data_IF_129229588415
#
_entry.id   IF_129229588415
#
_cell.length_a   1.000
_cell.length_b   1.000
_cell.length_c   1.000
_cell.angle_alpha   90.00
_cell.angle_beta   90.00
_cell.angle_gamma   90.00
#
_symmetry.space_group_name_H-M   'P 1'
#
loop_
_entity.id
_entity.type
_entity.pdbx_description
1 polymer ?
#
# COMPACT_ATOMS: atom_id res chain seq x y z
N UNK A 1 77.66 14.25 -1.45
CA UNK A 1 77.18 12.85 -1.75
C UNK A 1 77.22 11.61 -0.91
N UNK A 2 77.11 10.61 -0.95
CA UNK A 2 77.01 9.53 -0.25
C UNK A 2 76.66 9.36 1.60
N UNK A 3 76.40 8.56 2.06
CA UNK A 3 75.09 7.64 2.05
C UNK A 3 74.69 6.76 3.17
N UNK A 4 73.28 6.43 3.23
CA UNK A 4 72.93 6.04 4.44
C UNK A 4 72.74 5.83 5.71
N UNK A 5 71.95 4.91 6.82
CA UNK A 5 71.09 4.97 7.93
C UNK A 5 71.59 3.71 8.44
N UNK A 6 71.53 3.64 10.22
CA UNK A 6 70.54 3.01 10.79
C UNK A 6 69.87 3.23 11.61
N UNK A 7 67.73 2.34 11.16
CA UNK A 7 67.20 1.01 12.03
C UNK A 7 66.62 2.02 12.79
N UNK A 8 65.32 0.40 12.79
CA UNK A 8 64.17 0.69 13.81
C UNK A 8 64.43 0.09 15.05
N UNK A 9 63.43 0.15 16.52
CA UNK A 9 63.26 -1.31 16.61
C UNK A 9 61.64 -1.26 17.39
N UNK A 10 61.26 -2.38 17.54
CA UNK A 10 59.81 -2.44 18.19
C UNK A 10 58.78 -2.27 18.20
N UNK A 11 57.97 -3.17 17.64
CA UNK A 11 56.57 -3.40 18.67
C UNK A 11 56.32 -3.57 19.55
N UNK A 12 55.17 -3.07 20.38
CA UNK A 12 54.13 -4.09 21.21
C UNK A 12 52.89 -3.19 20.64
N UNK A 13 51.92 -3.98 20.50
CA UNK A 13 51.36 -5.34 21.25
C UNK A 13 50.20 -5.43 22.23
N UNK A 14 48.54 -5.34 21.74
CA UNK A 14 47.78 -4.95 22.51
C UNK A 14 46.84 -5.84 21.62
N UNK A 15 46.54 -7.34 22.03
CA UNK A 15 45.46 -7.42 21.53
C UNK A 15 44.47 -7.31 22.64
N UNK A 16 42.83 -7.48 22.75
CA UNK A 16 41.78 -7.40 23.68
C UNK A 16 40.43 -8.08 22.47
N UNK A 17 40.67 -8.90 22.37
CA UNK A 17 39.31 -9.68 23.10
C UNK A 17 37.94 -9.75 22.91
N UNK A 18 37.16 -10.14 22.13
CA UNK A 18 36.14 -10.19 21.23
C UNK A 18 35.12 -11.03 22.27
N UNK A 19 34.29 -10.59 22.96
CA UNK A 19 32.93 -11.12 24.01
C UNK A 19 31.71 -11.37 23.22
N UNK A 20 31.79 -12.73 22.42
CA UNK A 20 30.42 -13.06 21.65
C UNK A 20 29.82 -13.99 22.54
N UNK A 21 28.56 -12.93 23.19
CA UNK A 21 27.41 -13.88 24.13
C UNK A 21 26.71 -14.45 23.22
N UNK A 22 26.76 -15.59 23.05
CA UNK A 22 25.55 -16.89 22.03
C UNK A 22 24.68 -16.98 23.17
N UNK A 23 23.33 -15.93 23.30
CA UNK A 23 22.56 -16.77 24.28
C UNK A 23 22.23 -18.22 23.59
N UNK A 24 21.94 -19.04 24.03
CA UNK A 24 20.91 -20.66 23.32
C UNK A 24 20.58 -20.73 24.83
N UNK A 25 19.45 -21.28 24.67
CA UNK A 25 18.67 -22.04 26.32
C UNK A 25 17.50 -23.04 25.30
N UNK A 26 17.17 -24.10 25.85
CA UNK A 26 16.42 -24.98 25.40
C UNK A 26 15.62 -25.15 25.88
N UNK A 27 14.70 -25.95 24.69
CA UNK A 27 13.22 -26.47 24.99
C UNK A 27 13.27 -28.03 24.60
N UNK A 28 12.86 -28.62 25.34
CA UNK A 28 13.32 -30.02 25.02
C UNK A 28 12.47 -31.05 24.10
N UNK A 29 12.73 -31.74 23.74
CA UNK A 29 12.06 -33.05 23.59
C UNK A 29 11.02 -34.02 24.43
N UNK A 30 9.75 -33.94 24.34
CA UNK A 30 9.44 -35.75 24.69
C UNK A 30 8.21 -36.25 23.50
N UNK A 31 7.89 -37.51 23.58
CA UNK A 31 6.86 -37.81 22.30
C UNK A 31 5.81 -38.25 22.67
N UNK A 32 5.02 -38.76 21.64
CA UNK A 32 3.45 -40.06 22.20
C UNK A 32 2.56 -39.50 23.28
N UNK A 33 1.40 -39.70 22.49
CA UNK A 33 0.65 -40.61 22.92
C UNK A 33 -0.31 -40.96 21.75
N UNK A 34 -0.19 -42.30 21.12
CA UNK A 34 -1.31 -42.41 20.46
C UNK A 34 -2.89 -42.61 20.52
N UNK A 35 -4.04 -42.09 19.46
CA UNK A 35 -4.61 -42.31 19.29
C UNK A 35 -5.62 -43.53 18.71
N UNK A 36 -5.94 -44.51 18.30
CA UNK A 36 -6.75 -45.69 17.41
C UNK A 36 -7.86 -45.31 17.08
N UNK A 37 -8.17 -45.37 15.73
CA UNK A 37 -9.18 -45.07 14.82
C UNK A 37 -10.50 -45.56 15.43
N UNK A 38 -11.44 -44.88 14.40
CA UNK A 38 -13.08 -45.46 14.64
C UNK A 38 -13.21 -45.33 12.64
N UNK A 39 -13.21 -46.34 12.26
CA UNK A 39 -13.73 -46.72 10.73
C UNK A 39 -15.26 -46.66 11.22
N UNK A 40 -16.07 -45.83 11.04
CA UNK A 40 -17.21 -46.04 10.33
C UNK A 40 -17.71 -46.30 9.08
N UNK A 41 -17.73 -47.34 8.62
CA UNK A 41 -18.24 -47.82 7.68
C UNK A 41 -20.40 -47.61 7.60
N UNK A 42 -21.18 -46.83 6.68
CA UNK A 42 -21.92 -47.28 6.40
C UNK A 42 -22.41 -47.77 4.86
N UNK A 43 -22.95 -48.67 4.61
CA UNK A 43 -23.13 -49.38 3.73
C UNK A 43 -24.44 -49.98 3.22
N UNK A 44 -25.00 -49.34 2.37
CA UNK A 44 -26.45 -49.28 1.70
C UNK A 44 -27.74 -49.07 2.15
N UNK A 45 -28.68 -48.60 1.43
CA UNK A 45 -29.50 -49.17 0.53
C UNK A 45 -30.54 -47.39 0.05
N UNK A 46 -31.22 -47.25 -0.84
CA UNK A 46 -31.97 -48.63 -1.72
C UNK A 46 -32.04 -47.10 -3.01
N UNK A 47 -32.95 -47.85 -4.39
CA UNK A 47 -33.20 -47.87 -5.32
C UNK A 47 -34.18 -46.64 -5.43
N UNK A 48 -34.11 -45.88 -5.96
CA UNK A 48 -35.79 -45.26 -6.79
C UNK A 48 -35.25 -44.67 -8.55
N UNK A 49 -36.04 -45.35 -8.92
CA UNK A 49 -35.82 -44.71 -10.49
C UNK A 49 -37.38 -43.66 -10.50
N UNK A 50 -37.08 -42.34 -11.22
CA UNK A 50 -37.96 -41.81 -12.21
C UNK A 50 -37.86 -41.56 -13.30
N UNK A 51 -38.27 -41.77 -14.29
CA UNK A 51 -38.00 -41.65 -15.59
C UNK A 51 -38.91 -40.02 -15.75
N UNK A 52 -37.91 -38.97 -16.51
CA UNK A 52 -38.68 -37.81 -16.83
C UNK A 52 -37.82 -37.52 -17.95
N UNK A 53 -38.39 -37.87 -19.07
CA UNK A 53 -37.42 -37.44 -20.42
C UNK A 53 -37.77 -35.73 -20.97
N UNK A 54 -37.31 -34.65 -19.87
CA UNK A 54 -38.00 -33.53 -20.64
C UNK A 54 -36.51 -32.87 -21.02
N UNK A 55 -37.04 -32.56 -22.38
CA UNK A 55 -36.16 -31.31 -23.32
C UNK A 55 -36.27 -30.27 -22.82
N UNK A 56 -35.64 -29.83 -21.51
CA UNK A 56 -34.97 -28.64 -21.53
C UNK A 56 -33.70 -28.53 -21.85
N UNK A 57 -33.36 -27.99 -23.44
CA UNK A 57 -32.70 -27.67 -23.91
C UNK A 57 -31.93 -26.23 -23.44
N UNK A 58 -31.73 -25.98 -22.34
CA UNK A 58 -30.43 -24.82 -21.75
C UNK A 58 -29.50 -25.31 -22.16
N UNK A 59 -29.25 -23.88 -23.25
CA UNK A 59 -27.93 -24.06 -23.65
C UNK A 59 -27.20 -23.43 -22.26
N UNK A 60 -26.13 -24.27 -22.22
CA UNK A 60 -25.01 -24.18 -20.88
C UNK A 60 -24.49 -23.37 -21.39
N UNK A 61 -24.26 -21.61 -21.50
CA UNK A 61 -23.19 -20.94 -21.50
C UNK A 61 -22.43 -21.14 -21.06
N UNK A 62 -21.00 -21.15 -21.80
CA UNK A 62 -19.63 -21.69 -21.18
C UNK A 62 -19.73 -20.44 -19.94
N UNK A 63 -18.18 -20.66 -19.08
CA UNK A 63 -18.17 -19.40 -18.59
C UNK A 63 -16.92 -18.77 -19.04
N UNK A 64 -16.64 -19.72 -20.37
CA UNK A 64 -15.63 -18.94 -21.02
C UNK A 64 -16.40 -17.72 -22.26
N UNK A 65 -17.92 -18.30 -22.39
CA UNK A 65 -18.87 -17.37 -23.12
C UNK A 65 -19.33 -16.02 -22.11
N UNK A 66 -19.41 -16.59 -21.19
CA UNK A 66 -19.71 -15.33 -20.18
C UNK A 66 -18.79 -14.76 -19.53
N UNK A 67 -17.21 -15.11 -19.33
CA UNK A 67 -16.11 -14.22 -19.22
C UNK A 67 -15.91 -13.47 -20.67
N UNK A 68 -15.67 -14.05 -21.51
CA UNK A 68 -15.94 -13.55 -22.98
C UNK A 68 -16.96 -12.48 -23.35
N UNK A 69 -17.83 -12.32 -23.15
CA UNK A 69 -19.58 -11.60 -23.00
C UNK A 69 -18.85 -10.76 -21.82
N UNK A 70 -18.14 -10.69 -20.86
CA UNK A 70 -17.82 -9.78 -19.78
C UNK A 70 -16.37 -8.83 -20.49
N UNK A 71 -15.28 -9.50 -21.67
CA UNK A 71 -14.38 -8.95 -21.73
C UNK A 71 -14.99 -8.24 -23.08
N UNK A 72 -16.10 -8.79 -24.19
CA UNK A 72 -16.62 -8.10 -25.50
C UNK A 72 -17.55 -6.62 -24.64
N UNK A 73 -17.91 -6.92 -23.61
CA UNK A 73 -18.46 -5.57 -23.06
C UNK A 73 -17.31 -4.27 -22.79
N UNK A 74 -16.39 -4.87 -22.78
CA UNK A 74 -14.92 -3.77 -22.65
C UNK A 74 -13.90 -3.75 -24.14
N UNK A 75 -14.59 -3.62 -25.37
CA UNK A 75 -14.41 -3.57 -26.58
C UNK A 75 -15.32 -2.35 -26.68
N UNK A 76 -15.05 -1.10 -26.00
CA UNK A 76 -15.49 -0.12 -26.23
C UNK A 76 -14.50 0.95 -27.17
N UNK A 77 -15.07 1.16 -28.41
CA UNK A 77 -14.12 1.46 -29.51
C UNK A 77 -13.17 2.14 -29.35
N UNK A 78 -12.48 2.15 -29.29
CA UNK A 78 -10.71 2.84 -28.98
C UNK A 78 -10.53 4.55 -30.12
N UNK A 79 -11.88 5.10 -30.43
CA UNK A 79 -11.57 5.63 -31.36
C UNK A 79 -12.93 7.08 -31.51
N UNK A 80 -12.90 8.07 -30.28
CA UNK A 80 -13.47 9.30 -29.80
C UNK A 80 -12.58 9.70 -29.48
N UNK A 81 -11.42 10.47 -30.07
CA UNK A 81 -10.91 12.39 -29.42
C UNK A 81 -11.75 13.00 -29.29
N UNK A 82 -11.79 13.93 -28.20
CA UNK A 82 -11.96 14.72 -28.25
C UNK A 82 -13.48 15.14 -27.98
N UNK A 83 -14.08 15.51 -26.60
CA UNK A 83 -14.57 16.50 -26.40
C UNK A 83 -15.03 16.43 -25.20
N UNK A 84 -14.72 17.82 -24.07
CA UNK A 84 -14.77 18.17 -23.08
C UNK A 84 -15.76 18.87 -22.10
N UNK A 85 -16.42 18.45 -21.66
CA UNK A 85 -17.86 19.58 -21.31
C UNK A 85 -17.21 20.45 -19.77
N UNK A 86 -17.14 21.76 -20.20
CA UNK A 86 -17.03 22.50 -19.46
C UNK A 86 -17.97 22.65 -18.08
N UNK A 87 -18.14 21.91 -16.66
CA UNK A 87 -18.86 21.71 -15.60
C UNK A 87 -18.73 22.87 -14.62
N UNK A 88 -19.91 23.78 -14.85
CA UNK A 88 -19.47 25.12 -13.89
C UNK A 88 -19.82 25.04 -11.73
N UNK A 89 -19.08 25.48 -11.53
CA UNK A 89 -19.49 25.45 -10.29
C UNK A 89 -20.08 26.08 -9.50
N UNK A 90 -21.41 24.92 -8.98
CA UNK A 90 -22.04 25.62 -8.12
C UNK A 90 -22.10 25.72 -7.23
N UNK A 91 -22.49 26.27 -6.15
CA UNK A 91 -21.83 26.27 -4.61
C UNK A 91 -23.18 26.36 -3.84
N UNK A 92 -23.72 25.52 -3.04
CA UNK A 92 -24.88 25.65 -2.35
C UNK A 92 -24.93 26.38 -1.25
N UNK A 93 -25.99 27.07 -0.68
CA UNK A 93 -25.92 27.96 0.18
C UNK A 93 -26.08 26.90 1.74
N UNK A 94 -25.40 27.20 2.91
CA UNK A 94 -25.69 26.69 4.18
C UNK A 94 -27.05 27.29 4.78
N UNK A 95 -27.81 26.97 5.26
CA UNK A 95 -28.79 26.85 6.41
C UNK A 95 -28.44 26.50 7.81
N UNK A 96 -28.78 27.24 8.88
CA UNK A 96 -28.53 26.52 9.84
C UNK A 96 -29.32 24.85 10.54
N UNK A 97 -28.91 24.21 10.62
CA UNK A 97 -29.82 23.34 11.10
C UNK A 97 -29.96 23.60 12.52
N UNK A 98 -31.12 23.66 13.32
CA UNK A 98 -31.83 23.68 14.47
C UNK A 98 -31.51 22.74 15.38
N UNK A 99 -30.85 21.79 15.60
CA UNK A 99 -31.27 20.15 16.53
C UNK A 99 -31.82 20.27 17.88
N UNK A 100 -33.55 20.06 17.57
CA UNK A 100 -34.05 20.04 19.02
C UNK A 100 -33.80 18.49 19.20
N UNK A 101 -33.92 18.09 20.61
CA UNK A 101 -33.44 16.90 21.40
C UNK A 101 -35.06 16.85 21.74
N UNK A 102 -35.72 15.98 21.35
CA UNK A 102 -36.82 15.10 21.99
C UNK A 102 -37.08 14.12 22.10
N UNK A 103 -37.11 13.37 23.50
CA UNK A 103 -36.81 12.13 23.91
C UNK A 103 -37.74 11.28 23.65
N UNK A 104 -36.76 9.79 23.38
CA UNK A 104 -37.77 9.30 22.71
C UNK A 104 -38.83 8.29 23.42
N UNK A 105 -39.98 7.94 23.37
CA UNK A 105 -40.70 7.40 24.06
C UNK A 105 -40.68 5.76 24.33
N UNK A 106 -40.74 5.20 25.07
CA UNK A 106 -40.51 4.27 25.54
C UNK A 106 -41.50 3.04 25.40
N UNK A 107 -40.98 2.76 23.85
CA UNK A 107 -41.42 1.55 23.43
C UNK A 107 -41.34 0.00 24.35
N UNK A 108 -42.40 -0.54 24.64
CA UNK A 108 -42.62 -1.64 25.79
C UNK A 108 -41.88 -2.97 24.55
N UNK A 109 -40.73 -3.56 24.99
CA UNK A 109 -40.38 -4.93 24.60
C UNK A 109 -41.04 -5.88 24.15
N UNK A 110 -41.53 -6.71 23.55
CA UNK A 110 -42.50 -8.16 23.88
C UNK A 110 -41.25 -9.07 24.03
N UNK A 111 -42.30 -9.35 25.76
CA UNK A 111 -41.35 -10.27 26.47
C UNK A 111 -41.40 -11.73 25.44
N UNK A 112 -40.22 -12.43 24.90
CA UNK A 112 -39.98 -13.71 24.34
C UNK A 112 -39.66 -14.45 25.61
N UNK A 113 -40.52 -15.38 25.29
CA UNK A 113 -40.45 -16.78 26.30
C UNK A 113 -38.97 -17.65 25.99
N UNK A 114 -37.94 -17.50 26.59
CA UNK A 114 -36.71 -18.05 26.72
C UNK A 114 -37.39 -19.61 26.45
N UNK A 115 -37.42 -20.70 25.78
CA UNK A 115 -37.74 -21.55 26.08
C UNK A 115 -38.00 -22.79 24.89
N UNK A 116 -38.62 -22.38 23.65
CA UNK A 116 -39.46 -22.67 22.13
C UNK A 116 -38.11 -22.67 21.32
N UNK A 117 -37.30 -23.18 21.12
CA UNK A 117 -36.40 -23.19 19.80
C UNK A 117 -37.02 -23.83 18.27
N UNK A 118 -37.44 -22.59 18.15
CA UNK A 118 -38.23 -23.13 16.27
C UNK A 118 -37.65 -24.22 15.74
N UNK A 119 -38.60 -24.81 15.20
CA UNK A 119 -38.30 -26.31 14.71
C UNK A 119 -38.11 -25.94 13.27
N UNK A 120 -36.90 -24.98 12.71
CA UNK A 120 -36.59 -25.14 11.14
C UNK A 120 -36.44 -25.95 10.54
N UNK A 121 -37.46 -25.86 9.62
CA UNK A 121 -37.81 -27.36 8.96
C UNK A 121 -36.55 -27.95 8.19
N UNK A 122 -36.53 -29.11 8.13
CA UNK A 122 -35.09 -30.09 7.50
C UNK A 122 -34.78 -29.37 5.97
N UNK A 123 -35.62 -29.13 5.32
CA UNK A 123 -35.65 -28.22 3.99
C UNK A 123 -35.46 -26.63 4.27
N UNK A 124 -35.56 -26.08 4.77
CA UNK A 124 -35.19 -24.73 4.95
C UNK A 124 -33.72 -24.72 5.46
N UNK A 125 -33.17 -25.26 6.23
CA UNK A 125 -31.85 -25.48 6.18
C UNK A 125 -30.98 -25.32 4.75
N UNK A 126 -31.34 -27.06 4.17
CA UNK A 126 -30.42 -27.22 3.08
C UNK A 126 -30.63 -26.28 1.53
N UNK A 127 -31.73 -25.73 1.64
CA UNK A 127 -31.91 -24.43 0.70
C UNK A 127 -30.96 -23.16 1.23
N UNK A 128 -30.95 -22.84 2.42
CA UNK A 128 -30.04 -21.57 3.13
C UNK A 128 -28.33 -22.33 2.32
N UNK A 129 -28.47 -23.76 2.50
CA UNK A 129 -26.76 -24.02 2.55
C UNK A 129 -26.56 -23.71 1.02
N UNK A 130 -27.78 -23.97 0.37
CA UNK A 130 -27.76 -24.05 -1.42
C UNK A 130 -27.47 -23.15 -1.67
N UNK A 131 -28.04 -21.95 -1.13
CA UNK A 131 -28.41 -21.05 -1.75
C UNK A 131 -27.07 -19.55 -1.36
N UNK A 132 -26.55 -19.87 -0.09
CA UNK A 132 -24.91 -19.83 0.35
C UNK A 132 -24.14 -20.55 -0.17
N UNK A 133 -24.22 -21.22 -1.18
CA UNK A 133 -22.99 -22.37 -1.65
C UNK A 133 -23.33 -21.69 -2.93
N UNK A 134 -24.43 -21.11 -4.03
CA UNK A 134 -24.51 -20.72 -5.12
C UNK A 134 -23.78 -19.11 -4.91
N UNK A 135 -24.33 -18.20 -4.08
CA UNK A 135 -23.66 -16.57 -3.87
C UNK A 135 -22.20 -16.67 -3.97
N UNK A 136 -21.61 -18.17 -3.20
CA UNK A 136 -20.09 -17.65 -3.07
C UNK A 136 -19.52 -18.17 -4.48
N UNK A 137 -20.46 -19.00 -5.47
CA UNK A 137 -19.65 -19.14 -6.69
C UNK A 137 -19.84 -18.34 -7.29
N UNK A 138 -21.29 -17.16 -7.64
CA UNK A 138 -21.20 -15.69 -8.00
C UNK A 138 -20.50 -15.04 -7.42
N UNK A 139 -19.90 -14.75 -6.36
CA UNK A 139 -18.84 -14.12 -6.10
C UNK A 139 -17.66 -14.23 -6.26
N UNK A 140 -17.12 -15.75 -5.95
CA UNK A 140 -16.06 -16.23 -7.06
C UNK A 140 -15.38 -15.77 -7.96
N UNK A 141 -17.31 -15.81 -8.90
CA UNK A 141 -17.02 -15.25 -10.60
C UNK A 141 -16.53 -13.93 -11.00
N UNK A 142 -17.39 -12.72 -9.94
CA UNK A 142 -17.33 -11.51 -9.84
C UNK A 142 -15.89 -11.43 -9.46
N UNK A 143 -15.14 -11.51 -8.56
CA UNK A 143 -13.79 -11.27 -7.99
C UNK A 143 -12.29 -11.64 -8.69
N UNK A 144 -12.62 -12.79 -9.24
CA UNK A 144 -12.16 -13.40 -10.70
C UNK A 144 -11.95 -12.74 -11.70
N UNK A 145 -13.15 -12.07 -12.13
CA UNK A 145 -13.46 -11.49 -13.33
C UNK A 145 -13.62 -9.72 -12.80
N UNK A 146 -13.24 -9.21 -11.78
CA UNK A 146 -12.14 -8.24 -11.07
C UNK A 146 -11.13 -8.23 -11.35
N UNK A 147 -10.02 -9.18 -11.03
CA UNK A 147 -8.74 -9.29 -11.68
C UNK A 147 -8.41 -9.25 -12.59
N UNK A 148 -9.04 -10.47 -13.12
CA UNK A 148 -8.97 -10.16 -15.12
C UNK A 148 -9.32 -8.97 -15.88
N UNK A 149 -9.68 -7.86 -15.23
CA UNK A 149 -10.08 -6.58 -16.00
C UNK A 149 -8.91 -5.58 -15.63
N UNK A 150 -8.49 -5.69 -13.98
CA UNK A 150 -7.36 -5.25 -13.68
C UNK A 150 -5.96 -5.35 -14.10
N UNK A 151 -5.88 -6.81 -14.78
CA UNK A 151 -4.78 -7.40 -15.28
C UNK A 151 -4.96 -7.35 -16.98
N UNK A 152 -5.89 -7.47 -17.21
CA UNK A 152 -6.08 -6.26 -19.12
C UNK A 152 -5.70 -5.48 -19.54
N UNK A 153 -6.03 -4.07 -18.37
CA UNK A 153 -5.48 -2.95 -18.86
C UNK A 153 -4.13 -3.17 -18.44
N UNK A 154 -3.08 -3.88 -17.72
CA UNK A 154 -1.43 -3.78 -17.30
C UNK A 154 -1.13 -5.07 -18.60
N UNK A 155 -1.48 -5.86 -19.02
CA UNK A 155 -0.88 -6.81 -20.11
C UNK A 155 -1.82 -6.89 -21.73
N UNK A 156 -3.10 -6.38 -21.70
CA UNK A 156 -3.72 -6.28 -22.76
C UNK A 156 -4.44 -7.67 -22.49
N UNK A 157 -6.18 -7.35 -22.58
CA UNK A 157 -6.90 -8.52 -22.82
C UNK A 157 -6.54 -9.29 -23.53
N UNK A 158 -6.89 -9.30 -24.94
CA UNK A 158 -6.20 -10.42 -26.02
C UNK A 158 -4.94 -11.44 -25.34
N UNK A 159 -3.93 -10.64 -25.28
CA UNK A 159 -2.66 -11.28 -24.76
C UNK A 159 -2.83 -12.47 -23.79
N UNK A 160 -4.17 -12.09 -22.35
CA UNK A 160 -4.01 -12.98 -21.21
C UNK A 160 -5.25 -13.80 -22.15
N UNK A 161 -6.33 -13.99 -22.78
CA UNK A 161 -6.90 -14.88 -23.09
C UNK A 161 -6.13 -16.32 -24.27
N UNK A 162 -4.90 -15.30 -24.98
CA UNK A 162 -4.27 -16.13 -25.67
C UNK A 162 -2.78 -16.83 -24.48
N UNK A 163 -2.15 -16.56 -23.91
CA UNK A 163 -1.69 -16.86 -22.71
C UNK A 163 -2.65 -17.88 -22.19
N UNK A 164 -3.86 -17.86 -21.81
CA UNK A 164 -4.62 -18.75 -21.27
C UNK A 164 -5.29 -20.36 -22.11
N UNK A 165 -5.31 -19.79 -23.55
CA UNK A 165 -5.98 -20.91 -24.24
C UNK A 165 -4.44 -21.44 -24.69
N UNK A 166 -3.31 -21.06 -24.93
CA UNK A 166 -2.21 -21.71 -25.36
C UNK A 166 -2.01 -22.99 -23.80
N UNK A 167 -1.57 -21.97 -22.72
CA UNK A 167 -1.66 -22.88 -21.35
C UNK A 167 -2.61 -24.28 -21.06
N UNK A 168 -3.76 -24.08 -21.41
CA UNK A 168 -5.45 -25.14 -21.32
C UNK A 168 -4.72 -25.75 -22.50
N UNK A 169 -4.22 -25.55 -23.99
CA UNK A 169 -3.86 -26.75 -24.51
C UNK A 169 -2.41 -27.70 -24.28
N UNK A 170 -1.39 -27.24 -23.46
CA UNK A 170 -0.54 -27.65 -22.85
C UNK A 170 -0.76 -28.61 -21.49
N UNK A 171 -1.91 -28.57 -20.74
CA UNK A 171 -2.27 -28.88 -20.11
C UNK A 171 -2.96 -30.13 -20.43
N UNK A 172 -4.13 -30.41 -21.38
CA UNK A 172 -4.79 -31.16 -21.74
C UNK A 172 -3.78 -32.03 -22.69
N UNK A 173 -3.13 -31.52 -23.56
CA UNK A 173 -2.04 -32.38 -24.78
C UNK A 173 -1.02 -33.33 -23.57
N UNK A 174 -0.31 -32.45 -22.85
CA UNK A 174 1.11 -32.91 -22.01
C UNK A 174 1.03 -33.55 -20.25
N UNK A 175 -0.30 -32.76 -20.31
CA UNK A 175 -0.31 -33.14 -18.37
C UNK A 175 0.67 -32.39 -17.99
N UNK A 176 0.82 -30.83 -18.23
CA UNK A 176 1.76 -30.22 -17.88
C UNK A 176 1.52 -28.65 -18.00
N UNK A 177 0.96 -28.30 -16.91
CA UNK A 177 1.03 -26.55 -16.74
C UNK A 177 2.24 -25.55 -17.68
N UNK A 178 3.28 -26.06 -18.24
CA UNK A 178 4.16 -25.95 -19.03
C UNK A 178 4.91 -24.49 -18.80
N UNK A 179 4.99 -23.43 -19.59
CA UNK A 179 5.48 -22.05 -19.79
C UNK A 179 4.97 -21.04 -18.82
N UNK A 180 3.63 -21.66 -18.69
CA UNK A 180 3.11 -20.01 -17.78
C UNK A 180 3.85 -19.46 -16.72
N UNK A 181 4.98 -20.50 -15.76
CA UNK A 181 5.19 -19.53 -14.66
C UNK A 181 6.55 -18.57 -15.50
N UNK A 182 7.43 -19.14 -16.63
CA UNK A 182 7.81 -17.63 -17.36
C UNK A 182 7.24 -17.08 -18.38
N UNK A 183 5.82 -17.02 -18.54
CA UNK A 183 5.39 -16.59 -19.59
C UNK A 183 4.74 -15.34 -18.88
N UNK A 184 4.32 -15.36 -17.39
CA UNK A 184 3.53 -14.15 -16.40
C UNK A 184 4.65 -14.48 -15.25
N UNK A 185 4.97 -13.59 -14.69
CA UNK A 185 5.49 -13.74 -13.14
C UNK A 185 4.64 -12.94 -12.08
N UNK A 186 3.69 -12.76 -12.27
CA UNK A 186 3.04 -11.86 -11.03
C UNK A 186 2.08 -13.35 -10.92
N UNK A 187 2.01 -13.90 -9.61
CA UNK A 187 1.12 -14.75 -8.94
C UNK A 187 0.00 -15.06 -9.14
N UNK A 188 -0.65 -13.59 -9.00
CA UNK A 188 -2.15 -13.18 -8.86
C UNK A 188 -2.62 -13.47 -10.29
N UNK A 189 -1.59 -13.09 -11.26
CA UNK A 189 -2.12 -13.24 -12.53
C UNK A 189 -2.23 -14.91 -13.00
N UNK A 190 -1.10 -15.57 -12.89
CA UNK A 190 -1.01 -17.03 -12.78
C UNK A 190 -1.80 -17.41 -12.52
N UNK A 191 -2.88 -16.81 -11.03
CA UNK A 191 -3.57 -17.75 -10.38
C UNK A 191 -5.03 -17.33 -11.15
N UNK A 192 -5.30 -16.07 -11.48
CA UNK A 192 -6.82 -15.52 -12.58
C UNK A 192 -7.03 -16.54 -13.74
N UNK A 193 -5.78 -16.64 -14.70
CA UNK A 193 -5.25 -17.56 -16.20
C UNK A 193 -5.55 -18.92 -15.30
N UNK A 194 -5.54 -19.93 -14.00
CA UNK A 194 -5.28 -20.81 -13.84
C UNK A 194 -6.87 -21.26 -13.56
N UNK A 195 -7.73 -20.05 -12.87
CA UNK A 195 -9.32 -20.09 -12.29
C UNK A 195 -10.26 -20.39 -14.07
N UNK A 196 -9.39 -19.63 -14.66
CA UNK A 196 -10.20 -19.35 -16.35
C UNK A 196 -9.77 -20.86 -17.03
N UNK A 197 -9.11 -21.49 -16.86
CA UNK A 197 -8.91 -22.65 -17.70
C UNK A 197 -8.91 -23.65 -17.01
N UNK A 198 -9.66 -24.06 -15.52
CA UNK A 198 -10.59 -25.03 -14.28
C UNK A 198 -12.26 -24.29 -15.22
N UNK A 199 -11.99 -23.54 -15.45
CA UNK A 199 -13.63 -23.00 -15.27
C UNK A 199 -14.18 -23.88 -17.45
N UNK A 200 -13.00 -23.30 -17.99
CA UNK A 200 -13.11 -24.40 -19.33
C UNK A 200 -13.20 -25.68 -19.04
N UNK A 201 -12.32 -26.72 -18.40
CA UNK A 201 -12.24 -28.33 -17.94
C UNK A 201 -13.88 -28.44 -17.45
N UNK A 202 -14.44 -27.71 -16.72
CA UNK A 202 -15.28 -28.31 -16.05
C UNK A 202 -16.87 -28.49 -17.07
N UNK A 203 -16.79 -27.36 -18.19
CA UNK A 203 -17.45 -27.89 -19.30
C UNK A 203 -17.19 -28.75 -20.22
N UNK A 204 -16.13 -29.30 -20.44
CA UNK A 204 -15.13 -30.51 -21.59
C UNK A 204 -15.63 -31.95 -20.76
N UNK A 205 -15.42 -31.92 -19.28
CA UNK A 205 -15.51 -32.87 -18.78
C UNK A 205 -13.84 -33.41 -18.53
N UNK A 206 -12.90 -32.52 -18.78
CA UNK A 206 -11.74 -33.00 -18.55
C UNK A 206 -11.18 -33.45 -17.17
N UNK A 207 -11.39 -34.44 -16.33
CA UNK A 207 -10.99 -34.77 -14.98
C UNK A 207 -9.57 -34.36 -14.65
N UNK A 208 -8.65 -35.51 -15.44
CA UNK A 208 -7.68 -35.36 -14.72
C UNK A 208 -6.38 -33.34 -15.09
N UNK A 209 -7.02 -33.25 -16.20
CA UNK A 209 -6.44 -31.87 -16.86
C UNK A 209 -7.16 -30.87 -15.62
N UNK A 210 -8.32 -31.06 -15.07
CA UNK A 210 -9.01 -30.62 -13.81
C UNK A 210 -7.94 -30.81 -12.51
N UNK A 211 -7.71 -31.71 -12.03
CA UNK A 211 -7.04 -32.01 -10.91
C UNK A 211 -5.69 -31.32 -10.99
N UNK A 212 -4.79 -31.42 -12.20
CA UNK A 212 -3.68 -30.98 -12.49
C UNK A 212 -3.68 -28.99 -12.14
N UNK A 213 -4.80 -28.44 -12.45
CA UNK A 213 -4.64 -27.49 -12.41
C UNK A 213 -5.23 -27.01 -10.99
N UNK A 214 -5.93 -27.72 -10.57
CA UNK A 214 -6.03 -27.56 -8.94
C UNK A 214 -5.27 -28.04 -8.24
N UNK A 215 -3.70 -28.41 -8.70
CA UNK A 215 -2.54 -29.06 -7.69
C UNK A 215 -2.18 -27.76 -7.80
N UNK A 216 -1.62 -27.08 -9.04
CA UNK A 216 -1.44 -26.00 -8.91
C UNK A 216 -1.68 -25.08 -8.57
N UNK A 217 -2.97 -24.18 -8.12
CA UNK A 217 -3.79 -23.36 -7.65
C UNK A 217 -3.47 -23.41 -6.58
N UNK A 218 -3.55 -25.08 -5.53
CA UNK A 218 -3.07 -24.96 -4.39
C UNK A 218 -1.78 -24.98 -3.99
N UNK A 219 -0.33 -25.39 -4.95
CA UNK A 219 0.51 -24.61 -4.99
C UNK A 219 0.73 -22.98 -4.73
N UNK A 220 0.18 -22.52 -5.49
CA UNK A 220 0.16 -21.07 -5.94
C UNK A 220 -0.29 -20.69 -4.39
N UNK A 221 -1.43 -21.14 -4.34
CA UNK A 221 -2.16 -20.83 -2.38
C UNK A 221 -1.09 -21.09 -1.91
N UNK A 222 -0.34 -21.84 -1.75
CA UNK A 222 0.41 -21.79 -0.68
C UNK A 222 1.72 -21.53 -0.54
N UNK A 223 2.33 -21.37 -1.38
CA UNK A 223 3.30 -20.12 -2.25
C UNK A 223 2.91 -18.35 -1.73
N UNK A 224 1.95 -17.59 -2.46
CA UNK A 224 1.91 -16.49 -2.60
C UNK A 224 0.13 -16.00 -1.76
N UNK A 225 -0.44 -16.92 -1.04
CA UNK A 225 -1.73 -17.17 -1.04
C UNK A 225 -2.04 -15.76 -0.67
N UNK A 226 -1.14 -15.08 0.28
CA UNK A 226 -1.38 -13.25 0.90
C UNK A 226 -1.95 -12.42 0.01
N UNK A 227 -0.96 -12.41 -1.29
CA UNK A 227 -1.07 -11.86 -2.43
C UNK A 227 -2.32 -12.26 -3.24
N UNK A 228 -3.05 -13.42 -3.27
CA UNK A 228 -3.78 -13.43 -4.14
C UNK A 228 -5.12 -13.05 -3.41
N UNK A 229 -5.52 -13.60 -1.86
CA UNK A 229 -6.02 -13.26 -1.41
C UNK A 229 -6.51 -11.58 -1.08
N UNK A 230 -5.47 -10.87 -0.76
CA UNK A 230 -5.27 -9.32 -0.77
C UNK A 230 -5.89 -8.96 -2.33
N UNK A 231 -5.64 -9.35 -3.45
CA UNK A 231 -5.87 -8.49 -5.04
C UNK A 231 -7.23 -9.14 -4.86
N UNK A 232 -7.97 -10.84 -4.83
CA UNK A 232 -9.30 -10.84 -4.49
C UNK A 232 -10.02 -10.07 -3.63
N UNK A 233 -9.52 -9.29 -2.67
CA UNK A 233 -10.52 -8.57 -1.07
C UNK A 233 -10.10 -7.46 -1.69
N UNK A 234 -9.09 -6.94 -2.89
CA UNK A 234 -9.05 -5.26 -2.76
C UNK A 234 -9.48 -4.79 -4.17
N UNK A 235 -9.71 -6.13 -5.27
CA UNK A 235 -9.62 -5.60 -6.78
C UNK A 235 -10.75 -4.55 -7.05
N UNK A 236 -12.12 -3.88 -6.23
CA UNK A 236 -12.17 -3.28 -6.31
C UNK A 236 -12.43 -1.93 -6.52
N UNK A 237 -12.13 -1.22 -4.76
CA UNK A 237 -11.19 -0.35 -4.49
C UNK A 237 -9.84 -0.21 -5.15
N UNK A 238 -9.08 -0.81 -5.88
CA UNK A 238 -7.97 -0.56 -6.94
C UNK A 238 -8.41 -0.24 -8.05
N UNK A 239 -9.51 -0.80 -9.17
CA UNK A 239 -10.21 -0.28 -9.76
C UNK A 239 -11.05 0.74 -9.80
N UNK A 240 -11.47 1.25 -8.73
CA UNK A 240 -12.29 2.56 -8.32
C UNK A 240 -11.28 3.30 -8.26
N UNK A 241 -9.77 3.33 -7.80
CA UNK A 241 -8.54 4.19 -7.44
C UNK A 241 -8.19 5.42 -8.80
N UNK A 242 -8.06 4.52 -10.02
CA UNK A 242 -7.98 5.63 -11.07
C UNK A 242 -8.23 4.53 -12.15
N UNK A 243 -9.27 5.47 -13.41
CA UNK A 243 -9.21 4.46 -15.08
C UNK A 243 -7.73 3.94 -15.64
N UNK A 244 -6.93 4.48 -15.06
CA UNK A 244 -5.57 4.10 -15.80
C UNK A 244 -5.04 3.41 -14.85
N UNK A 245 -4.53 1.77 -16.00
CA UNK A 245 -4.31 0.98 -15.83
C UNK A 245 -2.80 0.85 -14.89
N UNK A 246 -1.79 1.77 -15.21
CA UNK A 246 -0.62 1.33 -14.38
C UNK A 246 -0.94 2.70 -13.07
N UNK A 247 -2.04 2.96 -12.40
CA UNK A 247 -1.84 3.31 -11.99
C UNK A 247 -3.11 2.77 -10.71
N UNK A 248 -3.75 2.21 -11.07
CA UNK A 248 -4.05 0.85 -10.28
C UNK A 248 -2.94 -0.60 -10.26
N UNK A 249 -2.13 -0.98 -10.91
CA UNK A 249 -1.33 -1.77 -10.87
C UNK A 249 -0.12 -1.61 -9.81
N UNK A 250 0.35 -0.32 -9.71
CA UNK A 250 1.03 0.63 -8.44
C UNK A 250 0.60 0.69 -7.07
N UNK A 251 -0.87 0.87 -7.00
CA UNK A 251 -1.85 0.51 -6.18
C UNK A 251 -2.00 -0.54 -5.79
N UNK A 252 -1.89 -2.16 -6.43
CA UNK A 252 -1.55 -2.92 -6.33
C UNK A 252 -0.30 -3.40 -4.99
N UNK A 253 0.65 -3.19 -5.89
CA UNK A 253 1.99 -2.93 -5.34
C UNK A 253 1.93 -2.32 -4.33
N UNK A 254 1.34 -1.25 -3.85
CA UNK A 254 1.53 -0.47 -2.57
C UNK A 254 0.76 -1.16 -1.76
N UNK A 255 -0.20 -2.25 -1.99
CA UNK A 255 -1.03 -2.91 -0.99
C UNK A 255 -0.26 -4.09 -0.65
N UNK A 256 0.63 -4.58 -1.46
CA UNK A 256 0.96 -6.13 -1.16
C UNK A 256 2.44 -5.36 -0.68
N UNK A 257 2.96 -4.60 -0.57
CA UNK A 257 4.13 -3.97 0.18
C UNK A 257 3.69 -3.73 1.49
N UNK A 258 2.91 -2.92 2.15
CA UNK A 258 2.29 -2.62 2.97
C UNK A 258 1.52 -4.05 4.07
N UNK A 259 0.89 -5.15 3.34
CA UNK A 259 0.62 -6.13 4.18
C UNK A 259 1.90 -7.67 4.20
N UNK A 260 3.05 -6.54 4.03
CA UNK A 260 4.22 -7.52 4.13
C UNK A 260 4.56 -7.87 5.29
N UNK A 261 4.16 -8.99 6.48
CA UNK A 261 4.15 -8.93 7.68
C UNK A 261 6.04 -9.53 8.23
N UNK A 262 6.80 -9.15 6.86
CA UNK A 262 8.40 -9.41 7.55
C UNK A 262 8.67 -7.87 7.30
N UNK A 263 7.79 -6.77 7.45
CA UNK A 263 8.43 -5.26 6.98
C UNK A 263 7.41 -5.13 8.58
N UNK A 264 8.19 -4.01 9.59
CA UNK A 264 7.59 -3.72 10.29
C UNK A 264 6.99 -2.25 9.76
N UNK A 265 5.58 -3.19 10.63
CA UNK A 265 4.10 -2.26 10.06
C UNK A 265 4.44 -0.54 10.88
N UNK A 266 4.82 0.06 10.24
CA UNK A 266 5.40 1.92 10.98
C UNK A 266 4.53 2.64 9.73
N UNK A 267 4.43 4.03 10.78
CA UNK A 267 3.44 5.07 10.00
C UNK A 267 4.22 5.63 9.04
N UNK A 268 5.31 5.66 9.43
CA UNK A 268 6.43 5.48 8.28
C UNK A 268 6.57 5.59 6.71
N UNK A 269 6.70 3.68 7.14
CA UNK A 269 6.65 3.35 5.97
C UNK A 269 5.34 3.28 4.50
N UNK A 270 3.99 3.06 6.00
CA UNK A 270 3.22 3.29 4.86
C UNK A 270 2.79 4.48 4.60
N UNK A 271 3.38 5.81 5.05
CA UNK A 271 3.36 7.30 4.54
C UNK A 271 4.27 7.25 2.92
N UNK A 272 5.74 6.59 3.12
CA UNK A 272 6.70 6.87 2.01
C UNK A 272 6.16 5.94 0.93
N UNK A 273 5.53 4.51 0.92
CA UNK A 273 5.08 3.91 0.23
C UNK A 273 3.59 4.85 -0.42
N UNK A 274 2.71 5.32 -0.08
CA UNK A 274 1.47 6.15 -0.44
C UNK A 274 2.21 6.91 -1.24
N UNK A 275 3.29 8.12 -0.80
CA UNK A 275 4.02 8.84 -1.38
C UNK A 275 5.18 8.55 -2.40
N UNK A 276 5.17 6.89 -2.67
CA UNK A 276 6.17 7.00 -3.68
C UNK A 276 5.10 6.26 -5.12
N UNK A 277 4.09 6.32 -5.21
CA UNK A 277 3.05 5.81 -6.04
C UNK A 277 2.23 7.21 -6.73
N UNK A 278 1.96 7.86 -5.91
CA UNK A 278 1.67 9.33 -6.07
C UNK A 278 2.00 10.71 -6.07
N UNK A 279 1.63 11.40 -6.56
CA UNK A 279 2.23 12.97 -6.81
C UNK A 279 1.48 13.93 -5.63
N UNK A 280 2.10 14.39 -5.53
CA UNK A 280 1.44 15.16 -3.60
C UNK A 280 -0.13 15.98 -3.37
N UNK A 281 -0.34 16.18 -4.75
CA UNK A 281 -2.08 16.60 -5.04
C UNK A 281 -3.03 15.38 -5.14
N UNK A 282 -2.36 14.29 -4.88
CA UNK A 282 -3.12 12.59 -5.15
C UNK A 282 -3.06 11.84 -4.02
N UNK A 283 -2.35 12.49 -2.47
CA UNK A 283 -2.06 11.45 -1.62
C UNK A 283 -3.86 10.80 -0.71
N UNK A 284 -4.33 12.41 -0.65
CA UNK A 284 -5.39 11.97 0.11
C UNK A 284 -6.56 11.16 -0.72
N UNK A 285 -6.23 11.02 -1.46
CA UNK A 285 -7.16 9.83 -2.60
C UNK A 285 -6.74 8.57 -2.59
N UNK A 286 -5.36 8.38 -2.45
CA UNK A 286 -4.42 7.33 -2.45
C UNK A 286 -5.11 6.38 -1.00
N UNK A 287 -5.10 7.83 0.12
CA UNK A 287 -5.50 6.79 1.51
C UNK A 287 -6.95 6.68 1.54
N UNK A 288 -7.75 7.52 0.91
CA UNK A 288 -9.12 6.97 0.83
C UNK A 288 -9.31 5.37 0.15
N UNK A 289 -9.13 5.58 -0.99
CA UNK A 289 -8.80 4.30 -1.36
C UNK A 289 -8.36 2.92 -0.57
N UNK A 290 -6.55 3.59 -0.44
CA UNK A 290 -5.91 2.27 0.54
C UNK A 290 -7.11 2.19 1.73
N UNK A 291 -7.73 2.61 2.48
CA UNK A 291 -8.77 2.63 3.45
C UNK A 291 -10.01 1.95 3.37
N UNK A 292 -10.63 1.99 2.25
CA UNK A 292 -11.50 1.11 1.25
C UNK A 292 -10.82 -0.48 1.63
N UNK A 293 -10.07 -0.17 0.49
CA UNK A 293 -9.55 -1.63 0.33
C UNK A 293 -9.43 -2.12 1.48
N UNK A 294 -9.13 -2.14 3.02
CA UNK A 294 -8.69 -2.39 3.78
C UNK A 294 -9.75 -2.72 4.81
N UNK A 295 -10.61 -2.13 4.58
CA UNK A 295 -12.09 -2.52 5.32
C UNK A 295 -12.81 -3.69 4.21
N UNK A 296 -11.96 -3.82 2.99
CA UNK A 296 -13.18 -4.75 2.58
C UNK A 296 -12.45 -5.94 2.58
N UNK A 297 -11.25 -6.28 2.78
CA UNK A 297 -10.02 -6.95 2.97
C UNK A 297 -10.39 -7.59 4.39
N UNK A 298 -10.83 -6.46 5.84
CA UNK A 298 -11.24 -6.64 7.04
C UNK A 298 -12.68 -7.53 6.86
N UNK A 299 -13.43 -7.15 6.05
CA UNK A 299 -14.76 -7.76 6.07
C UNK A 299 -15.07 -9.32 5.27
N UNK A 300 -14.14 -9.41 4.25
CA UNK A 300 -14.05 -10.92 3.92
C UNK A 300 -14.10 -11.65 4.50
N UNK A 301 -14.25 -13.07 5.09
CA UNK A 301 -14.47 -14.23 4.86
C UNK A 301 -13.51 -14.94 5.55
N UNK A 302 -11.91 -14.16 4.37
CA UNK A 302 -10.75 -14.62 4.25
C UNK A 302 -9.38 -13.67 4.15
N UNK A 303 -9.53 -13.10 4.86
CA UNK A 303 -8.51 -11.72 5.13
C UNK A 303 -7.25 -12.31 4.57
N UNK A 304 -6.45 -11.33 3.67
CA UNK A 304 -4.94 -11.41 3.13
C UNK A 304 -4.36 -11.52 4.20
N UNK A 305 -4.32 -11.26 5.63
CA UNK A 305 -3.51 -10.91 7.00
C UNK A 305 -4.68 -10.80 7.86
N UNK A 306 -3.46 -11.02 8.75
CA UNK A 306 -4.83 -11.20 10.62
C UNK A 306 -5.38 -9.40 10.57
N UNK A 307 -6.68 -9.42 11.26
CA UNK A 307 -7.53 -8.77 11.16
C UNK A 307 -6.64 -7.26 12.07
N UNK A 308 -6.15 -7.83 13.04
CA UNK A 308 -5.70 -6.90 13.82
C UNK A 308 -4.18 -6.10 13.15
N UNK A 309 -3.91 -6.50 11.83
CA UNK A 309 -2.58 -6.26 11.14
C UNK A 309 -3.31 -5.08 10.51
N UNK A 310 -4.55 -5.51 9.77
CA UNK A 310 -5.41 -4.58 8.75
C UNK A 310 -5.98 -3.43 9.90
N UNK A 311 -6.13 -3.86 10.96
CA UNK A 311 -7.01 -2.87 11.51
C UNK A 311 -5.84 -1.49 11.92
N UNK A 312 -4.60 -2.05 12.70
CA UNK A 312 -3.53 -0.78 12.81
C UNK A 312 -2.85 -0.59 11.26
N UNK A 313 -3.00 -0.93 10.61
CA UNK A 313 -2.68 -0.16 8.91
C UNK A 313 -3.94 0.68 8.72
N UNK A 314 -5.38 0.57 8.82
CA UNK A 314 -6.21 1.42 8.79
C UNK A 314 -6.25 3.05 9.74
N UNK A 315 -5.88 2.57 11.16
CA UNK A 315 -5.58 3.34 12.24
C UNK A 315 -4.75 4.67 11.37
N UNK A 316 -3.77 3.96 11.01
CA UNK A 316 -2.64 5.08 10.21
C UNK A 316 -3.27 5.77 8.83
N UNK A 317 -3.77 5.33 8.56
CA UNK A 317 -4.21 6.36 7.23
C UNK A 317 -5.31 6.99 7.47
N UNK A 318 -6.08 6.40 8.52
CA UNK A 318 -7.34 7.19 9.06
C UNK A 318 -6.71 8.26 9.76
N UNK A 319 -5.62 8.28 10.71
CA UNK A 319 -4.78 9.46 10.63
C UNK A 319 -4.11 9.98 10.06
N UNK A 320 -3.71 10.02 8.68
CA UNK A 320 -3.24 10.88 7.85
C UNK A 320 -4.41 11.12 7.36
N UNK A 321 -5.81 10.72 6.74
CA UNK A 321 -6.49 11.76 6.72
C UNK A 321 -7.76 12.56 7.06
N UNK A 322 -7.64 12.31 8.48
CA UNK A 322 -8.05 12.91 10.04
C UNK A 322 -7.76 14.31 10.16
N UNK A 323 -6.65 14.09 9.99
CA UNK A 323 -5.68 15.15 11.15
C UNK A 323 -5.12 15.92 9.61
N UNK A 324 -5.16 15.54 8.52
CA UNK A 324 -5.08 16.38 7.42
C UNK A 324 -2.96 16.19 7.67
N UNK A 325 -3.04 15.45 7.91
CA UNK A 325 -1.24 15.09 8.14
C UNK A 325 -0.10 15.58 6.85
N UNK A 326 -0.91 14.75 5.68
CA UNK A 326 -0.66 14.72 4.67
C UNK A 326 -0.33 16.34 4.14
N UNK A 327 -1.55 16.65 4.03
CA UNK A 327 -1.23 18.03 3.17
C UNK A 327 -1.18 19.09 3.57
N UNK A 328 -1.13 18.82 5.85
CA UNK A 328 0.01 19.93 5.94
C UNK A 328 1.63 19.68 6.31
N UNK A 329 1.90 18.58 5.77
CA UNK A 329 3.74 18.61 5.58
C UNK A 329 3.68 18.97 4.33
N UNK A 330 2.84 18.82 3.82
CA UNK A 330 2.61 19.01 2.21
C UNK A 330 3.11 21.04 2.26
N UNK A 331 2.06 21.67 2.68
CA UNK A 331 1.72 22.90 2.74
C UNK A 331 3.11 23.69 3.82
N UNK A 332 3.85 22.45 4.66
CA UNK A 332 4.74 23.41 4.84
C UNK A 332 6.02 23.07 4.13
N UNK A 333 5.88 22.05 3.35
CA UNK A 333 7.31 21.96 2.00
C UNK A 333 7.73 23.08 0.84
N UNK A 334 5.82 23.28 0.17
CA UNK A 334 5.59 24.74 -0.16
C UNK A 334 6.41 25.53 0.99
N UNK A 335 6.16 26.12 1.87
CA UNK A 335 6.11 27.31 2.87
C UNK A 335 7.89 27.20 2.66
N UNK A 336 8.28 26.01 2.68
CA UNK A 336 9.99 26.17 2.92
C UNK A 336 10.14 26.78 1.85
N UNK A 337 10.18 25.87 0.83
CA UNK A 337 10.75 26.07 -0.69
C UNK A 337 9.88 27.28 -1.13
N UNK A 338 9.27 28.13 -1.26
CA UNK A 338 8.85 29.55 -1.57
C UNK A 338 9.59 30.12 -0.81
N UNK A 339 9.85 29.87 0.50
CA UNK A 339 10.94 30.94 1.81
C UNK A 339 12.02 30.95 1.15
N UNK A 340 12.45 29.88 0.65
CA UNK A 340 14.14 29.74 0.11
C UNK A 340 14.38 30.40 -1.34
N UNK A 341 13.20 30.15 -1.88
CA UNK A 341 13.24 30.92 -3.39
C UNK A 341 13.24 32.46 -3.11
N UNK A 342 11.98 33.16 -2.57
CA UNK A 342 12.34 34.33 -1.87
C UNK A 342 13.50 34.98 -1.48
N UNK A 343 14.44 34.28 -1.60
CA UNK A 343 15.45 34.34 -0.27
C UNK A 343 17.20 34.60 -0.87
N UNK A 344 16.75 33.33 -2.15
CA UNK A 344 17.67 33.10 -3.08
C UNK A 344 18.31 34.53 -3.77
N UNK A 345 17.24 35.34 -3.74
CA UNK A 345 17.06 37.02 -4.57
C UNK A 345 17.81 37.94 -4.37
N UNK A 346 18.19 37.41 -3.25
CA UNK A 346 19.80 38.23 -2.72
C UNK A 346 21.34 37.86 -3.91
N UNK A 347 21.35 38.83 -5.02
CA UNK A 347 22.43 37.78 -5.57
C UNK A 347 23.93 38.34 -5.03
N UNK A 348 24.49 37.42 -4.68
CA UNK A 348 25.96 37.27 -4.25
C UNK A 348 26.66 37.34 -5.62
N UNK A 349 27.17 38.60 -6.16
CA UNK A 349 27.81 38.82 -7.45
C UNK A 349 28.78 37.96 -7.25
N UNK A 350 29.17 36.62 -7.20
CA UNK A 350 30.23 35.70 -8.55
C UNK A 350 29.56 34.76 -9.27
N UNK A 351 29.30 35.29 -10.45
CA UNK A 351 29.76 34.52 -12.08
C UNK A 351 29.56 33.17 -11.62
N UNK A 352 28.39 32.16 -11.91
CA UNK A 352 28.20 31.62 -12.82
C UNK A 352 26.72 31.69 -13.86
N UNK A 353 26.84 32.38 -15.10
CA UNK A 353 25.81 32.31 -15.76
C UNK A 353 25.17 31.03 -16.41
N UNK A 354 24.05 30.66 -16.20
CA UNK A 354 23.30 29.36 -16.55
C UNK A 354 22.35 30.03 -17.04
N UNK A 355 22.37 30.47 -18.61
CA UNK A 355 21.38 31.15 -19.10
C UNK A 355 19.89 30.22 -19.54
N UNK A 356 20.03 29.34 -19.48
CA UNK A 356 19.46 28.16 -19.93
C UNK A 356 18.01 27.55 -19.29
N UNK A 357 17.97 28.65 -18.69
CA UNK A 357 16.07 28.63 -17.72
C UNK A 357 15.12 29.54 -18.30
N UNK A 358 14.92 30.00 -19.84
CA UNK A 358 14.00 30.35 -20.79
C UNK A 358 13.01 29.13 -21.13
N UNK A 359 13.84 28.19 -21.48
CA UNK A 359 12.86 27.42 -21.51
C UNK A 359 12.50 25.91 -20.68
N UNK A 360 11.69 27.14 -20.18
CA UNK A 360 10.59 26.37 -18.99
C UNK A 360 9.69 25.53 -19.42
N UNK A 361 9.97 24.41 -19.96
CA UNK A 361 9.17 23.22 -20.46
C UNK A 361 8.53 22.31 -19.41
N UNK A 362 7.82 21.34 -19.59
CA UNK A 362 6.94 20.58 -18.17
C UNK A 362 8.19 20.27 -17.50
N UNK A 363 8.65 19.50 -17.98
CA UNK A 363 9.82 18.85 -16.82
C UNK A 363 10.31 19.84 -15.80
N UNK A 364 9.64 21.51 -15.65
CA UNK A 364 10.61 22.16 -15.14
C UNK A 364 9.26 22.32 -13.46
N UNK A 365 7.90 21.43 -13.51
CA UNK A 365 7.03 21.24 -12.90
C UNK A 365 7.08 20.42 -12.14
N UNK A 366 7.57 19.02 -12.75
CA UNK A 366 8.13 17.63 -12.29
C UNK A 366 8.92 17.77 -11.27
N UNK A 367 10.17 18.39 -11.50
CA UNK A 367 11.12 18.76 -11.00
C UNK A 367 10.92 19.60 -9.50
N UNK A 368 9.81 20.37 -9.64
CA UNK A 368 9.12 21.04 -8.39
C UNK A 368 8.28 19.84 -7.42
N UNK A 369 7.69 19.66 -8.16
CA UNK A 369 6.98 18.53 -7.42
C UNK A 369 7.76 17.38 -6.56
N UNK A 370 8.48 16.99 -7.37
CA UNK A 370 9.51 15.83 -6.64
C UNK A 370 10.46 16.28 -5.68
N UNK A 371 10.68 17.51 -5.82
CA UNK A 371 11.38 18.31 -4.64
C UNK A 371 10.56 18.26 -3.37
N UNK A 372 9.01 18.86 -3.50
CA UNK A 372 7.95 18.84 -2.89
C UNK A 372 7.67 17.89 -2.04
N UNK A 373 7.80 16.99 -2.53
CA UNK A 373 7.15 15.82 -2.28
C UNK A 373 8.41 14.69 -1.27
N UNK A 374 10.19 15.05 -1.94
CA UNK A 374 10.62 14.68 -1.57
C UNK A 374 11.14 15.21 0.24
N UNK A 375 10.37 16.69 0.45
CA UNK A 375 11.02 17.18 1.60
C UNK A 375 9.87 16.53 2.22
N UNK A 376 8.58 16.60 1.77
CA UNK A 376 7.16 16.04 2.79
C UNK A 376 7.89 14.94 3.09
N UNK A 377 8.70 14.19 2.63
CA UNK A 377 8.99 12.77 3.31
C UNK A 377 9.98 13.29 4.47
N UNK A 378 10.48 14.21 4.57
CA UNK A 378 11.84 14.10 5.37
C UNK A 378 11.23 14.76 6.39
N UNK A 379 10.04 15.85 6.34
CA UNK A 379 9.35 16.40 7.54
C UNK A 379 8.22 15.28 8.03
N UNK A 380 8.00 14.55 7.31
CA UNK A 380 7.39 13.92 8.08
C UNK A 380 8.56 12.66 8.90
N UNK A 381 9.28 12.07 8.39
CA UNK A 381 10.34 11.64 8.97
C UNK A 381 11.06 12.28 10.16
N UNK A 382 10.63 13.78 10.20
CA UNK A 382 11.38 14.55 11.23
C UNK A 382 10.07 14.73 12.66
N UNK A 383 9.31 14.00 12.06
CA UNK A 383 7.99 14.07 13.45
C UNK A 383 7.86 12.72 13.87
N UNK A 384 8.68 11.79 13.33
CA UNK A 384 8.80 10.38 13.16
C UNK A 384 9.76 10.01 14.17
N UNK A 385 10.98 10.38 14.01
CA UNK A 385 12.36 10.36 14.25
C UNK A 385 12.66 9.99 15.70
N UNK A 386 13.26 9.56 16.49
CA UNK A 386 14.32 9.51 17.76
C UNK A 386 15.46 10.15 17.77
N UNK A 387 15.23 10.76 16.38
CA UNK A 387 17.13 11.01 16.34
C UNK A 387 16.68 12.43 15.45
N UNK A 388 16.69 13.21 15.60
CA UNK A 388 15.99 14.78 15.00
C UNK A 388 16.70 15.38 14.74
N UNK A 389 17.92 15.65 15.69
CA UNK A 389 19.12 16.42 15.28
C UNK A 389 19.92 16.28 13.91
N UNK A 390 20.49 15.03 13.58
CA UNK A 390 20.82 14.32 12.20
C UNK A 390 19.93 14.64 11.30
N UNK A 391 18.92 14.92 11.13
CA UNK A 391 17.64 15.25 10.05
C UNK A 391 17.72 16.49 9.72
N UNK A 392 17.38 17.09 10.90
CA UNK A 392 17.94 18.79 11.25
C UNK A 392 18.81 19.29 10.61
N UNK A 393 20.25 18.56 10.52
CA UNK A 393 21.51 18.42 9.81
C UNK A 393 21.24 17.82 8.47
N UNK A 394 20.87 16.84 8.04
CA UNK A 394 20.68 16.39 6.43
C UNK A 394 19.45 17.46 5.78
N UNK A 395 18.56 18.05 6.36
CA UNK A 395 17.83 19.09 5.89
C UNK A 395 18.41 19.78 5.65
N UNK A 396 19.34 20.41 6.23
CA UNK A 396 19.99 21.97 6.26
C UNK A 396 21.47 21.60 5.08
N UNK A 397 21.72 20.64 4.68
CA UNK A 397 22.54 19.94 4.14
C UNK A 397 21.71 20.02 2.66
N UNK A 398 21.26 19.64 2.80
CA UNK A 398 20.39 19.50 1.45
C UNK A 398 19.41 20.83 0.58
N UNK A 399 18.69 21.44 1.66
CA UNK A 399 18.57 22.58 0.91
C UNK A 399 19.19 23.82 1.14
N UNK A 400 20.45 24.22 2.21
CA UNK A 400 20.76 25.33 2.26
C UNK A 400 22.21 25.15 2.13
N UNK A 401 23.10 23.75 2.33
CA UNK A 401 24.11 23.77 2.14
C UNK A 401 25.23 24.19 2.88
N UNK A 402 26.28 24.74 2.94
CA UNK A 402 27.53 24.76 3.98
C UNK A 402 27.14 26.37 4.77
N UNK A 403 26.26 26.83 4.40
CA UNK A 403 26.03 28.37 4.62
C UNK A 403 25.44 29.03 5.89
N UNK A 404 25.98 29.06 7.10
CA UNK A 404 25.96 28.96 8.50
C UNK A 404 24.88 29.56 8.60
N UNK A 405 24.60 31.41 8.24
CA UNK A 405 23.83 32.15 7.70
C UNK A 405 22.47 31.73 7.44
N UNK A 406 22.51 30.97 6.07
CA UNK A 406 21.63 30.20 5.43
C UNK A 406 20.48 29.15 6.73
N UNK A 407 21.54 28.39 6.87
CA UNK A 407 21.43 27.36 8.08
C UNK A 407 20.49 27.67 9.36
N UNK A 408 20.97 29.06 9.72
CA UNK A 408 20.25 29.63 11.19
C UNK A 408 19.16 29.87 10.82
N UNK A 409 18.45 30.54 9.75
CA UNK A 409 17.26 30.87 8.97
C UNK A 409 16.26 29.41 8.66
N UNK A 410 16.87 28.52 7.97
CA UNK A 410 15.93 27.53 7.98
C UNK A 410 15.79 27.06 8.89
N UNK A 411 16.46 26.73 10.22
CA UNK A 411 16.44 26.07 11.86
C UNK A 411 15.42 27.45 12.00
N UNK A 412 15.32 28.09 11.91
CA UNK A 412 14.54 29.11 12.94
C UNK A 412 12.93 29.05 12.12
N UNK A 413 12.91 28.91 10.43
CA UNK A 413 11.81 28.80 9.94
C UNK A 413 11.18 27.06 10.36
N UNK A 414 12.00 26.27 10.63
CA UNK A 414 11.47 24.69 10.96
C UNK A 414 10.95 24.68 12.28
N UNK A 415 11.64 25.48 12.93
CA UNK A 415 11.29 25.79 14.56
C UNK A 415 9.87 26.09 14.56
N UNK A 416 9.69 27.63 14.28
CA UNK A 416 8.27 28.21 13.87
C UNK A 416 7.08 27.18 13.20
N UNK A 417 7.52 26.27 11.94
CA UNK A 417 6.57 25.34 11.43
C UNK A 417 6.25 23.94 12.38
N UNK A 418 7.38 23.84 13.20
CA UNK A 418 6.99 22.61 14.02
C UNK A 418 6.29 22.59 14.91
N UNK A 419 6.13 23.86 15.44
CA UNK A 419 5.10 24.62 17.01
C UNK A 419 3.81 24.30 16.32
N UNK A 420 3.58 24.13 14.59
CA UNK A 420 2.60 24.06 14.42
C UNK A 420 2.21 22.78 13.48
N UNK A 421 2.71 22.03 13.67
CA UNK A 421 2.76 20.54 13.63
C UNK A 421 1.83 20.06 13.98
N UNK A 422 0.02 19.58 13.60
CA UNK A 422 -0.61 18.82 14.73
C UNK A 422 -0.08 17.48 15.40
N UNK A 423 -0.86 17.48 16.26
CA UNK A 423 0.10 16.20 16.77
C UNK A 423 0.42 14.90 16.62
N UNK A 424 -0.61 14.33 15.87
CA UNK A 424 -0.64 13.28 14.90
C UNK A 424 0.84 12.78 14.24
N UNK A 425 1.79 14.23 13.72
CA UNK A 425 2.75 13.82 13.12
C UNK A 425 3.82 13.69 13.97
N UNK A 426 3.84 13.72 15.18
CA UNK A 426 4.54 13.31 16.34
C UNK A 426 4.14 12.15 16.61
N UNK A 427 5.60 11.45 16.24
CA UNK A 427 5.38 9.85 17.33
C UNK A 427 5.04 9.78 18.67
N UNK A 428 5.22 10.99 19.24
CA UNK A 428 5.20 11.34 20.95
C UNK A 428 5.27 12.46 21.32
N UNK A 429 5.12 13.05 22.55
CA UNK A 429 5.31 14.01 22.87
C UNK A 429 6.83 14.30 23.37
N UNK A 430 7.69 12.99 23.32
CA UNK A 430 8.66 13.53 24.16
C UNK A 430 9.75 13.62 22.79
N UNK A 431 8.87 13.13 21.51
CA UNK A 431 9.80 13.21 20.40
C UNK A 431 9.48 14.42 19.96
N UNK A 432 8.61 14.97 19.90
CA UNK A 432 8.07 16.56 19.80
C UNK A 432 9.15 17.78 20.36
N UNK A 433 9.04 17.11 22.16
CA UNK A 433 9.99 18.09 22.72
C UNK A 433 11.52 18.14 22.66
N UNK A 434 11.58 16.83 22.32
CA UNK A 434 13.54 16.47 21.93
C UNK A 434 13.76 16.81 20.24
N UNK A 435 12.86 17.03 19.52
CA UNK A 435 12.88 17.75 17.83
C UNK A 435 12.97 19.58 18.40
N UNK A 436 12.36 19.75 19.06
CA UNK A 436 12.07 21.39 19.39
C UNK A 436 13.84 21.76 20.21
N UNK A 437 14.23 21.09 21.24
CA UNK A 437 15.44 20.97 22.02
C UNK A 437 16.69 21.46 20.86
N UNK A 438 16.22 20.39 20.18
CA UNK A 438 17.61 20.46 19.02
C UNK A 438 17.57 21.32 18.31
N UNK A 439 16.41 21.98 17.57
CA UNK A 439 16.50 23.09 16.78
C UNK A 439 17.24 24.49 17.72
N UNK A 440 16.33 24.72 19.34
CA UNK A 440 17.18 25.44 19.91
C UNK A 440 18.10 25.62 19.95
N UNK A 441 18.93 24.60 20.25
CA UNK A 441 20.04 24.52 20.49
C UNK A 441 20.88 24.85 19.20
N UNK A 442 20.61 24.46 17.72
CA UNK A 442 21.41 24.73 16.86
C UNK A 442 21.09 26.51 16.39
N UNK A 443 19.98 26.74 16.45
CA UNK A 443 19.58 28.56 16.74
C UNK A 443 20.95 29.14 17.44
N UNK A 444 20.94 28.80 18.97
CA UNK A 444 21.87 29.14 19.68
C UNK A 444 23.31 29.42 19.40
N UNK A 445 23.88 27.79 18.66
CA UNK A 445 25.27 27.55 17.76
C UNK A 445 25.39 29.02 16.72
N UNK A 446 24.13 28.67 16.29
CA UNK A 446 24.59 29.62 15.07
C UNK A 446 24.52 31.08 15.84
N UNK A 447 23.50 31.40 16.35
CA UNK A 447 23.66 32.69 16.84
C UNK A 447 25.11 33.19 17.48
N UNK A 448 25.70 32.33 18.47
CA UNK A 448 26.86 32.63 18.89
C UNK A 448 28.18 32.58 17.71
N UNK A 449 28.07 32.07 16.77
CA UNK A 449 28.71 31.86 15.35
C UNK A 449 28.54 33.35 14.70
N UNK A 450 27.51 33.83 14.67
CA UNK A 450 27.56 35.12 13.83
C UNK A 450 27.85 35.97 14.75
N UNK A 451 27.90 36.05 16.36
CA UNK A 451 28.35 36.84 17.07
C UNK A 451 30.03 36.89 17.27
N UNK A 452 30.54 35.77 16.71
CA UNK A 452 31.76 35.76 16.73
C UNK A 452 32.35 36.08 15.33
N UNK A 453 32.10 36.14 14.17
CA UNK A 453 32.03 36.65 12.88
C UNK A 453 32.26 38.08 12.92
N UNK A 454 30.90 38.60 13.64
CA UNK A 454 30.85 40.31 13.50
C UNK A 454 31.78 40.93 14.79
N UNK A 455 32.48 40.26 16.04
CA UNK A 455 33.39 40.53 16.50
C UNK A 455 34.91 40.48 15.77
N UNK A 456 34.87 39.82 15.03
CA UNK A 456 36.21 39.52 13.92
C UNK A 456 36.00 40.29 12.84
N UNK A 457 34.99 40.85 12.22
CA UNK A 457 35.11 41.93 11.54
C UNK A 457 35.17 43.18 11.64
N UNK A 458 35.01 43.45 12.98
CA UNK A 458 34.71 45.43 13.22
C UNK A 458 36.61 45.41 13.21
N UNK A 459 36.84 46.51 12.43
CA UNK A 459 38.23 47.00 12.01
C UNK A 459 38.23 47.38 13.60
N UNK A 460 39.94 46.90 13.92
CA UNK A 460 40.59 47.49 15.10
C UNK A 460 40.43 49.14 14.42
N UNK A 461 39.62 50.28 14.64
CA UNK A 461 40.12 51.32 14.98
C UNK A 461 40.92 51.91 15.69
N UNK A 462 42.12 51.74 15.21
CA UNK A 462 43.47 52.80 16.18
C UNK A 462 43.03 54.32 16.05
N UNK A 463 42.68 54.26 17.33
CA UNK A 463 42.88 55.69 17.32
C UNK A 463 44.35 56.19 17.88
N UNK A 464 44.35 57.31 16.71
CA UNK A 464 45.74 57.87 16.62
C UNK A 464 45.71 59.39 17.19
#
# INVERSE_FOLDING_TARGET
>A
MSNRPPTKPCRTGRRASRTERRMRAPWGIRPHLMRTGARMAIRCRTRRRLRGTGDCSMKAGSNIAALQDVVDTFDVDDSSTDDAPTVSNATPAQMPLVVRVDQPERVEAPSFRIGEAPEIGAGEKDQHDSDMADERVDVGVKRIGAILRLMAGEYGASRLLDIGRRAARQIEMLGSVGNLHSEIDDPVMRYAVLELIKGSFLHDGATEAKKLVDSELDTLYRSEGRRIRASINTAEAAFSFSAEPKSQAEFRRLYYEAIDLNAPLTAKLLFNGITSVVNVDDIDRVIASMSEALRDDMLTARSSVPRDHLARMLSYLELFGSARVAQTMVSFAREILTALGAKAIVPTTQGRSSSDEATAGDGGKEKAREKELSLTKELFNLGTSTLPGPLIDKLADTLVGKDAQRRSWLVTLLYRLSCKFPMPVWASEEIRNAAHTQMHRRMDQFFNLRQHVLRRSRPLVISS
#
